data_IF_653381680128
#
_entry.id   IF_653381680128
#
_cell.length_a   1.000
_cell.length_b   1.000
_cell.length_c   1.000
_cell.angle_alpha   90.00
_cell.angle_beta   90.00
_cell.angle_gamma   90.00
#
_symmetry.space_group_name_H-M   'P 1'
#
loop_
_entity.id
_entity.type
_entity.pdbx_description
1 polymer ?
#
# COMPACT_ATOMS: atom_id res chain seq x y z
N UNK A 1 30.86 0.29 -14.49
CA UNK A 1 30.40 1.55 -14.97
C UNK A 1 28.85 0.44 -14.86
N UNK A 2 28.79 -0.24 -15.70
CA UNK A 2 27.07 -0.93 -15.72
C UNK A 2 26.43 -1.17 -14.46
N UNK A 3 27.46 -1.90 -13.70
CA UNK A 3 26.94 -2.70 -12.72
C UNK A 3 25.56 -1.57 -12.24
N UNK A 4 26.90 -0.48 -11.64
CA UNK A 4 26.04 0.77 -10.89
C UNK A 4 24.88 1.59 -11.62
N UNK A 5 24.77 1.14 -12.85
CA UNK A 5 23.60 2.37 -13.62
C UNK A 5 22.23 0.86 -13.36
N UNK A 6 22.54 0.19 -13.16
CA UNK A 6 21.30 -0.79 -12.76
C UNK A 6 21.11 -0.66 -11.41
N UNK A 7 21.87 -0.57 -10.68
CA UNK A 7 21.64 -0.18 -9.13
C UNK A 7 20.63 1.11 -8.95
N UNK A 8 20.64 2.29 -9.58
CA UNK A 8 20.33 3.12 -10.17
C UNK A 8 18.58 3.36 -10.51
N UNK A 9 18.93 2.60 -11.60
CA UNK A 9 17.62 2.46 -11.77
C UNK A 9 16.24 1.93 -11.17
N UNK A 10 17.21 0.91 -9.97
CA UNK A 10 16.09 -0.38 -8.94
C UNK A 10 15.75 0.82 -7.69
N UNK A 11 16.83 1.61 -7.69
CA UNK A 11 16.73 2.44 -6.51
C UNK A 11 15.73 3.68 -6.96
N UNK A 12 16.11 4.58 -7.90
CA UNK A 12 14.96 5.37 -8.94
C UNK A 12 13.34 4.59 -8.45
N UNK A 13 13.38 3.75 -8.82
CA UNK A 13 12.03 2.94 -9.11
C UNK A 13 11.23 2.27 -7.71
N UNK A 14 11.99 1.97 -6.81
CA UNK A 14 11.87 2.25 -5.10
C UNK A 14 11.30 3.53 -4.35
N UNK A 15 11.89 4.60 -5.15
CA UNK A 15 11.69 5.76 -4.90
C UNK A 15 10.40 6.33 -5.55
N UNK A 16 10.26 6.04 -6.61
CA UNK A 16 9.26 6.26 -6.96
C UNK A 16 7.64 5.75 -6.90
N UNK A 17 7.53 4.61 -6.05
CA UNK A 17 6.71 4.39 -5.58
C UNK A 17 6.36 4.82 -3.99
N UNK A 18 7.05 4.88 -3.15
CA UNK A 18 7.34 5.24 -2.20
C UNK A 18 6.45 6.78 -2.28
N UNK A 19 7.05 7.65 -2.86
CA UNK A 19 6.47 8.73 -3.88
C UNK A 19 4.83 9.01 -3.74
N UNK A 20 4.28 7.47 -4.74
CA UNK A 20 2.70 7.59 -5.43
C UNK A 20 1.98 7.02 -4.08
N UNK A 21 2.52 6.74 -3.17
CA UNK A 21 2.22 6.04 -2.25
C UNK A 21 1.74 7.31 -1.15
N UNK A 22 2.83 8.04 -1.13
CA UNK A 22 2.97 9.16 -0.28
C UNK A 22 1.58 10.15 -0.55
N UNK A 23 1.89 10.19 -2.08
CA UNK A 23 0.96 11.18 -3.07
C UNK A 23 -0.63 10.82 -2.95
N UNK A 24 -0.81 9.64 -2.79
CA UNK A 24 -2.11 8.38 -2.39
C UNK A 24 -2.78 8.68 -1.26
N UNK A 25 -1.46 8.65 -0.07
CA UNK A 25 -2.28 9.22 1.39
C UNK A 25 -2.53 10.78 2.00
N UNK A 26 -1.77 11.79 1.05
CA UNK A 26 -1.87 12.82 1.26
C UNK A 26 -3.05 13.74 0.38
N UNK A 27 -3.40 12.84 -0.40
CA UNK A 27 -4.69 13.42 -1.70
C UNK A 27 -5.96 12.74 -0.68
N UNK A 28 -6.02 11.56 -0.27
CA UNK A 28 -7.16 10.80 0.16
C UNK A 28 -7.21 11.70 1.71
N UNK A 29 -6.10 11.92 2.45
CA UNK A 29 -6.32 12.23 3.43
C UNK A 29 -6.89 14.14 4.02
N UNK A 30 -5.96 14.71 2.93
CA UNK A 30 -6.52 16.12 2.99
C UNK A 30 -7.65 16.69 2.98
N UNK A 31 -8.77 15.75 1.82
CA UNK A 31 -10.32 16.15 2.18
C UNK A 31 -10.74 16.24 3.12
N UNK A 32 -10.59 14.54 3.85
CA UNK A 32 -11.02 14.09 5.36
C UNK A 32 -10.83 15.03 6.07
N UNK A 33 -9.65 15.70 6.48
CA UNK A 33 -8.95 16.71 7.57
C UNK A 33 -9.72 17.66 7.23
N UNK A 34 -10.00 18.72 5.64
CA UNK A 34 -10.54 19.85 5.62
C UNK A 34 -11.68 19.61 6.06
N UNK A 35 -12.98 18.46 5.44
CA UNK A 35 -13.80 18.30 5.83
C UNK A 35 -14.14 18.24 7.35
N UNK A 36 -13.92 17.59 8.15
CA UNK A 36 -13.76 17.42 9.50
C UNK A 36 -13.67 19.30 10.10
N UNK A 37 -12.86 19.77 10.08
CA UNK A 37 -12.33 21.32 10.30
C UNK A 37 -13.77 22.08 9.83
N UNK A 38 -14.40 21.94 8.48
CA UNK A 38 -14.98 22.87 7.96
C UNK A 38 -16.32 22.24 8.71
N UNK A 39 -16.78 20.66 9.39
CA UNK A 39 -17.87 20.57 9.93
C UNK A 39 -17.50 21.17 11.55
N UNK A 40 -16.53 21.18 12.36
CA UNK A 40 -15.85 21.40 13.74
C UNK A 40 -16.82 23.07 13.85
N UNK A 41 -16.19 24.01 12.68
CA UNK A 41 -16.79 25.11 12.22
C UNK A 41 -18.10 25.35 12.16
N UNK A 42 -18.97 24.50 11.45
CA UNK A 42 -20.11 24.87 11.24
C UNK A 42 -21.05 24.56 12.66
N UNK A 43 -20.86 23.81 13.61
CA UNK A 43 -21.40 22.84 14.58
C UNK A 43 -22.37 21.91 14.51
N UNK A 44 -22.11 21.01 12.91
CA UNK A 44 -22.83 20.31 12.48
C UNK A 44 -21.82 18.83 11.66
N UNK A 45 -21.41 18.45 13.27
CA UNK A 45 -20.09 17.52 13.20
C UNK A 45 -21.49 16.05 12.69
N UNK A 46 -21.73 15.74 11.68
CA UNK A 46 -22.53 14.62 11.24
C UNK A 46 -21.78 13.41 11.99
N UNK A 47 -22.75 12.69 12.85
CA UNK A 47 -22.45 11.83 13.18
C UNK A 47 -21.60 10.31 12.51
N UNK A 48 -22.68 10.59 11.02
CA UNK A 48 -21.82 9.85 9.92
C UNK A 48 -20.72 10.15 9.41
N UNK A 49 -20.31 11.23 9.49
CA UNK A 49 -18.79 11.42 9.37
C UNK A 49 -17.74 11.39 9.70
N UNK A 50 -17.35 10.71 10.79
CA UNK A 50 -16.57 9.31 11.48
C UNK A 50 -16.60 8.12 11.06
N UNK A 51 -17.41 7.11 10.91
CA UNK A 51 -17.72 5.95 9.96
C UNK A 51 -17.27 6.23 8.22
N UNK A 52 -17.87 7.49 8.11
CA UNK A 52 -17.20 7.32 6.42
C UNK A 52 -15.55 7.67 6.35
N UNK A 53 -15.19 8.59 6.81
CA UNK A 53 -13.67 8.50 7.31
C UNK A 53 -13.15 7.27 7.33
N UNK A 54 -13.73 6.86 8.46
CA UNK A 54 -13.02 5.34 8.69
C UNK A 54 -13.18 4.32 7.36
N UNK A 55 -13.93 4.18 6.85
CA UNK A 55 -14.22 3.47 5.45
C UNK A 55 -13.41 3.78 4.44
N UNK A 56 -13.09 5.36 3.83
CA UNK A 56 -12.05 5.60 3.15
C UNK A 56 -10.99 5.83 3.51
N UNK A 57 -10.43 5.31 4.90
CA UNK A 57 -9.27 5.14 5.17
C UNK A 57 -8.99 3.40 4.73
N UNK A 58 -9.69 2.88 5.24
CA UNK A 58 -9.81 1.68 5.32
C UNK A 58 -9.26 0.89 3.34
N UNK A 59 -10.28 1.52 2.91
CA UNK A 59 -10.04 1.01 1.30
C UNK A 59 -8.64 1.72 1.17
N UNK A 60 -8.35 2.91 1.51
CA UNK A 60 -6.89 3.74 0.77
C UNK A 60 -5.81 2.28 1.90
N UNK A 61 -5.90 1.96 2.56
CA UNK A 61 -4.86 1.16 3.20
C UNK A 61 -4.69 -0.30 2.05
N UNK A 62 -6.03 -0.70 2.19
CA UNK A 62 -5.99 -1.73 0.62
C UNK A 62 -5.17 -1.54 -0.68
N UNK A 63 -6.02 -0.24 -0.80
CA UNK A 63 -5.14 0.45 -2.08
C UNK A 63 -3.79 0.15 -2.05
N UNK A 64 -3.21 1.22 -1.20
CA UNK A 64 -1.69 1.11 -1.22
C UNK A 64 -1.26 -0.09 -0.22
N UNK A 65 -1.69 -1.04 -0.11
CA UNK A 65 -1.05 -2.83 -0.16
C UNK A 65 -1.02 -3.16 -1.64
N UNK A 66 -2.32 -3.45 -2.48
CA UNK A 66 -2.46 -3.56 -3.71
C UNK A 66 -1.22 -2.70 -4.64
N UNK A 67 -1.06 -1.70 -4.43
CA UNK A 67 0.09 -0.61 -5.35
C UNK A 67 1.54 -1.35 -4.88
N UNK A 68 2.00 -1.95 -3.48
CA UNK A 68 2.75 -2.36 -3.44
C UNK A 68 3.29 -3.73 -3.93
N UNK A 69 2.41 -4.37 -3.65
CA UNK A 69 2.22 -6.08 -4.09
C UNK A 69 2.19 -5.88 -5.51
N UNK A 70 1.56 -4.75 -6.67
CA UNK A 70 1.85 -4.98 -8.03
C UNK A 70 3.01 -4.51 -8.24
N UNK A 71 3.52 -3.28 -7.80
CA UNK A 71 4.90 -2.92 -8.02
C UNK A 71 6.30 -4.03 -7.63
N UNK A 72 6.15 -4.88 -6.42
CA UNK A 72 7.40 -5.29 -5.83
C UNK A 72 7.43 -6.73 -6.95
N UNK A 73 8.12 -6.95 -7.85
CA UNK A 73 8.07 -8.53 -7.88
C UNK A 73 8.60 -9.30 -7.61
N UNK A 74 9.43 -9.16 -6.30
CA UNK A 74 10.08 -9.67 -5.19
C UNK A 74 8.78 -10.39 -4.31
N UNK A 75 7.57 -9.49 -4.03
CA UNK A 75 6.38 -9.89 -2.88
C UNK A 75 5.49 -10.37 -4.34
N UNK A 76 5.53 -10.34 -5.71
CA UNK A 76 4.71 -10.75 -6.40
C UNK A 76 5.17 -12.67 -6.71
N UNK A 77 6.46 -12.72 -7.00
CA UNK A 77 6.92 -14.16 -6.40
C UNK A 77 7.03 -14.79 -5.42
N UNK A 78 7.04 -14.03 -4.19
CA UNK A 78 6.79 -14.88 -2.99
C UNK A 78 5.03 -15.26 -2.83
N UNK A 79 4.23 -14.45 -3.13
CA UNK A 79 2.71 -14.20 -3.08
C UNK A 79 2.12 -15.22 -4.17
N UNK A 80 2.90 -15.62 -4.97
CA UNK A 80 2.91 -16.81 -5.88
C UNK A 80 3.25 -17.96 -5.60
N UNK A 81 4.22 -18.21 -4.54
CA UNK A 81 4.95 -18.96 -4.20
C UNK A 81 3.89 -19.67 -2.86
N UNK A 82 3.32 -18.53 -2.30
CA UNK A 82 2.23 -18.57 -0.66
C UNK A 82 1.43 -19.49 -1.76
N UNK A 83 0.36 -18.94 -2.76
CA UNK A 83 -1.16 -19.47 -3.69
C UNK A 83 -0.45 -20.80 -3.85
N UNK A 84 0.60 -20.78 -4.85
CA UNK A 84 1.21 -22.15 -5.53
C UNK A 84 1.34 -23.00 -4.44
N UNK A 85 1.29 -23.16 -3.54
CA UNK A 85 1.92 -24.57 -2.56
C UNK A 85 1.13 -25.23 -2.81
N UNK A 86 1.04 -26.59 -3.65
CA UNK A 86 0.40 -27.73 -3.93
C UNK A 86 0.72 -28.23 -2.21
N UNK A 87 -0.20 -28.63 -1.93
CA UNK A 87 -0.01 -29.70 0.41
C UNK A 87 1.01 -30.65 -0.06
N UNK A 88 2.17 -30.60 -0.27
CA UNK A 88 3.14 -31.92 -0.20
C UNK A 88 4.36 -31.36 0.47
N UNK A 89 3.83 -30.92 1.62
CA UNK A 89 4.99 -31.20 2.49
C UNK A 89 4.86 -32.80 2.75
N UNK A 90 6.03 -33.62 2.87
CA UNK A 90 7.20 -33.78 4.08
C UNK A 90 8.48 -34.36 3.80
N UNK A 91 9.32 -33.50 4.02
CA UNK A 91 10.58 -33.99 4.04
C UNK A 91 11.10 -34.95 5.00
N UNK A 92 12.07 -36.10 5.29
CA UNK A 92 13.28 -35.23 5.22
C UNK A 92 14.31 -36.16 4.40
N UNK A 93 15.81 -35.95 4.30
CA UNK A 93 16.93 -36.61 3.95
C UNK A 93 17.25 -37.31 5.12
N UNK A 94 17.97 -39.04 4.19
CA UNK A 94 18.57 -39.73 4.65
C UNK A 94 19.77 -40.46 4.06
N UNK A 95 20.87 -40.82 4.22
CA UNK A 95 22.08 -40.66 3.03
C UNK A 95 22.55 -40.64 1.83
#
# INVERSE_FOLDING_TARGET
RIQQHRRNLRDLTVIKRIIICVLMLVTLRFPTIMFIIVGLINGDLFFLTYPIVGFVTAICLILIGLVTILGTNKIKRNLLRYFNYPSTQIYPTQN
#
